data_IF_747820891104
#
_entry.id   IF_747820891104
#
_cell.length_a   1.000
_cell.length_b   1.000
_cell.length_c   1.000
_cell.angle_alpha   90.00
_cell.angle_beta   90.00
_cell.angle_gamma   90.00
#
_symmetry.space_group_name_H-M   'P 1'
#
loop_
_entity.id
_entity.type
_entity.pdbx_description
1 polymer ?
#
# COMPACT_ATOMS: atom_id res chain seq x y z
N UNK A 1 -14.71 -4.01 -12.09
CA UNK A 1 -14.99 -4.21 -13.66
C UNK A 1 -16.52 -3.85 -14.04
N UNK A 2 -17.33 -4.57 -13.52
CA UNK A 2 -19.00 -4.07 -13.84
C UNK A 2 -19.20 -2.75 -14.02
N UNK A 3 -18.58 -1.85 -12.80
CA UNK A 3 -18.83 -0.54 -13.00
C UNK A 3 -18.29 -0.06 -14.39
N UNK A 4 -16.77 -0.18 -14.74
CA UNK A 4 -16.24 0.32 -15.51
C UNK A 4 -17.07 -0.14 -17.19
N UNK A 5 -17.56 -1.49 -17.37
CA UNK A 5 -18.95 -1.43 -18.20
C UNK A 5 -19.99 -0.98 -18.22
N UNK A 6 -20.33 -0.14 -17.37
CA UNK A 6 -21.58 0.62 -17.33
C UNK A 6 -21.10 2.09 -17.57
N UNK A 7 -19.82 2.12 -17.44
CA UNK A 7 -19.39 3.97 -17.23
C UNK A 7 -19.48 4.78 -18.58
N UNK A 8 -18.68 4.08 -19.83
CA UNK A 8 -18.99 4.08 -21.37
C UNK A 8 -19.53 3.40 -22.08
N UNK A 9 -19.62 3.86 -23.50
CA UNK A 9 -20.27 2.88 -24.57
C UNK A 9 -19.06 1.91 -25.05
N UNK A 10 -19.38 0.80 -24.87
CA UNK A 10 -18.37 -0.06 -25.43
C UNK A 10 -18.77 -0.17 -26.95
N UNK A 11 -17.56 -0.45 -28.06
CA UNK A 11 -17.15 -0.51 -29.06
C UNK A 11 -16.78 -1.48 -29.97
N UNK A 12 -17.15 -2.51 -30.91
CA UNK A 12 -16.50 -3.08 -31.25
C UNK A 12 -16.05 -2.90 -32.87
N UNK A 13 -14.81 -3.11 -33.14
CA UNK A 13 -13.77 -2.87 -34.36
C UNK A 13 -13.22 -3.79 -35.45
N UNK A 14 -13.65 -4.33 -36.06
CA UNK A 14 -13.12 -5.17 -37.35
C UNK A 14 -11.74 -4.57 -37.55
N UNK A 15 -11.01 -5.86 -38.10
CA UNK A 15 -9.73 -5.95 -38.16
C UNK A 15 -9.31 -4.85 -38.97
N UNK A 16 -8.44 -3.72 -38.82
CA UNK A 16 -7.97 -2.53 -39.63
C UNK A 16 -8.69 -1.45 -39.10
N UNK A 17 -9.68 -1.76 -38.64
CA UNK A 17 -10.49 -0.49 -38.08
C UNK A 17 -9.84 0.49 -36.94
N UNK A 18 -9.92 1.89 -37.41
CA UNK A 18 -9.38 2.98 -36.94
C UNK A 18 -10.68 3.21 -35.47
N UNK A 19 -9.74 3.08 -34.20
CA UNK A 19 -10.07 2.89 -33.16
C UNK A 19 -9.96 4.85 -32.32
N UNK A 20 -8.97 5.09 -32.89
CA UNK A 20 -8.23 6.73 -33.09
C UNK A 20 -7.25 6.54 -34.33
N UNK A 21 -7.69 7.87 -35.26
CA UNK A 21 -7.22 8.15 -36.72
C UNK A 21 -6.67 9.25 -36.78
N UNK A 22 -5.25 8.95 -36.77
CA UNK A 22 -3.94 10.18 -36.86
C UNK A 22 -4.19 11.90 -35.92
N UNK A 23 -4.25 11.35 -34.88
CA UNK A 23 -4.64 12.84 -33.55
C UNK A 23 -2.94 12.66 -33.66
N UNK A 24 -2.95 14.06 -32.90
CA UNK A 24 -1.74 14.91 -32.77
C UNK A 24 -1.77 14.88 -30.92
N UNK A 25 -2.99 14.54 -30.28
CA UNK A 25 -3.17 14.27 -29.17
C UNK A 25 -4.63 13.87 -28.73
N UNK A 26 -4.27 13.11 -27.72
CA UNK A 26 -5.82 12.54 -27.06
C UNK A 26 -5.55 12.14 -25.04
N UNK A 27 -6.49 13.15 -24.62
CA UNK A 27 -6.68 12.87 -23.51
C UNK A 27 -7.44 11.91 -22.83
N UNK A 28 -8.38 11.52 -24.06
CA UNK A 28 -8.84 10.05 -23.38
C UNK A 28 -7.81 8.55 -23.45
N UNK A 29 -8.41 7.60 -22.30
CA UNK A 29 -8.20 6.35 -22.14
C UNK A 29 -8.96 5.57 -22.69
N UNK A 30 -8.21 4.13 -23.32
CA UNK A 30 -8.68 3.18 -24.13
C UNK A 30 -8.72 1.84 -23.55
N UNK A 31 -9.41 1.40 -23.29
CA UNK A 31 -9.31 0.35 -22.90
C UNK A 31 -9.54 -1.12 -23.17
N UNK A 32 -9.26 -1.79 -23.57
CA UNK A 32 -9.30 -3.44 -24.93
C UNK A 32 -9.86 -4.17 -23.75
N UNK A 33 -11.37 -4.17 -24.20
CA UNK A 33 -11.84 -5.68 -23.54
C UNK A 33 -11.88 -6.88 -24.28
N UNK A 34 -11.73 -7.10 -25.25
CA UNK A 34 -11.15 -7.86 -26.19
C UNK A 34 -10.53 -7.82 -27.42
N UNK A 35 -9.89 -8.60 -27.91
CA UNK A 35 -9.05 -8.89 -28.99
C UNK A 35 -8.24 -7.91 -28.94
N UNK A 36 -7.00 -7.66 -29.76
CA UNK A 36 -5.61 -7.06 -30.05
C UNK A 36 -6.07 -5.73 -31.07
N UNK A 37 -5.46 -4.49 -30.33
CA UNK A 37 -4.95 -2.97 -31.06
C UNK A 37 -4.21 -2.82 -30.87
N UNK A 38 -3.35 -2.34 -32.05
CA UNK A 38 -2.14 -1.86 -32.40
C UNK A 38 -1.93 -0.33 -32.40
N UNK A 39 -1.21 0.52 -31.76
CA UNK A 39 -0.74 1.67 -31.75
C UNK A 39 0.29 1.81 -32.59
N UNK A 40 0.17 3.25 -33.61
CA UNK A 40 0.69 3.75 -34.48
C UNK A 40 1.36 4.67 -34.31
N UNK A 41 2.52 5.70 -34.95
CA UNK A 41 3.51 6.59 -34.46
C UNK A 41 4.34 7.04 -35.99
N UNK A 42 3.68 8.27 -36.71
CA UNK A 42 4.52 8.07 -37.47
C UNK A 42 3.96 9.13 -39.04
N UNK A 43 4.45 9.66 -39.87
CA UNK A 43 4.21 10.53 -41.15
C UNK A 43 2.50 9.67 -41.71
N UNK A 44 2.98 8.06 -41.88
CA UNK A 44 1.92 7.51 -42.92
C UNK A 44 2.03 6.16 -41.54
N UNK A 45 0.32 6.02 -41.59
CA UNK A 45 -0.11 4.40 -41.21
C UNK A 45 0.93 3.46 -41.22
N UNK A 46 2.01 2.88 -41.88
CA UNK A 46 3.10 1.69 -42.29
C UNK A 46 2.53 0.49 -41.18
N UNK A 47 2.28 -0.52 -41.55
CA UNK A 47 1.92 -1.68 -41.03
C UNK A 47 2.98 -2.38 -40.13
N UNK A 48 3.97 -2.14 -40.45
CA UNK A 48 5.25 -2.70 -39.73
C UNK A 48 6.04 -1.88 -38.42
N UNK A 49 5.56 -2.08 -37.31
CA UNK A 49 6.30 -0.94 -36.70
C UNK A 49 5.81 -0.25 -35.03
N UNK A 50 3.92 -0.78 -35.52
CA UNK A 50 3.38 -0.57 -34.21
C UNK A 50 3.56 -1.95 -32.73
N UNK A 51 2.71 -0.83 -31.34
CA UNK A 51 2.89 -1.38 -30.60
C UNK A 51 1.75 -2.36 -30.34
N UNK A 52 1.68 -3.13 -30.35
CA UNK A 52 0.37 -4.09 -29.97
C UNK A 52 0.12 -4.25 -28.45
N UNK A 53 -1.23 -3.93 -28.72
CA UNK A 53 -2.00 -4.62 -26.74
C UNK A 53 -3.27 -5.61 -27.43
N UNK A 54 -3.61 -6.05 -25.96
CA UNK A 54 -4.00 -7.18 -26.03
C UNK A 54 -5.43 -6.96 -24.93
N UNK A 55 -7.00 -7.61 -24.58
CA UNK A 55 -7.66 -7.84 -23.89
C UNK A 55 -7.02 -7.75 -22.14
N UNK A 56 -7.09 -6.26 -21.73
CA UNK A 56 -7.01 -5.94 -20.36
C UNK A 56 -5.66 -5.09 -19.99
N UNK A 57 -5.53 -4.36 -21.16
CA UNK A 57 -4.73 -3.36 -21.47
C UNK A 57 -5.30 -2.30 -21.75
N UNK A 58 -4.94 -0.95 -20.95
CA UNK A 58 -5.16 0.40 -21.39
C UNK A 58 -3.86 1.06 -21.84
N UNK A 59 -5.09 2.48 -23.23
CA UNK A 59 -3.86 2.74 -24.25
C UNK A 59 -4.41 4.30 -23.84
N UNK A 60 -3.07 5.03 -23.45
CA UNK A 60 -3.93 6.61 -23.38
C UNK A 60 -3.20 7.29 -22.00
N UNK A 61 -3.18 8.47 -21.92
CA UNK A 61 -3.31 9.40 -23.04
C UNK A 61 -2.08 9.87 -24.09
N UNK A 62 -2.82 9.81 -25.41
CA UNK A 62 -1.45 10.36 -26.38
C UNK A 62 -1.32 11.71 -26.52
N UNK A 63 0.40 11.60 -26.17
CA UNK A 63 0.48 13.23 -25.95
C UNK A 63 1.98 13.31 -26.48
N UNK A 64 2.37 13.55 -27.69
CA UNK A 64 4.01 13.60 -27.86
C UNK A 64 4.43 15.15 -28.12
N UNK A 65 5.89 15.19 -27.92
CA UNK A 65 6.21 16.01 -27.76
C UNK A 65 6.54 16.96 -29.04
N UNK A 66 6.39 16.10 -30.19
CA UNK A 66 7.14 16.27 -31.82
C UNK A 66 5.91 16.65 -32.44
N UNK A 67 4.47 16.72 -32.87
CA UNK A 67 3.56 16.91 -33.86
C UNK A 67 3.29 15.57 -34.37
N UNK A 68 3.96 14.30 -33.55
CA UNK A 68 4.03 13.59 -34.47
C UNK A 68 2.43 12.70 -34.41
N UNK A 69 1.91 12.57 -35.38
CA UNK A 69 0.10 11.81 -35.82
C UNK A 69 0.52 10.52 -34.46
N UNK A 70 -0.86 10.40 -34.21
CA UNK A 70 -0.98 8.54 -34.07
C UNK A 70 -2.09 7.50 -34.17
N UNK A 71 -2.07 6.67 -34.35
CA UNK A 71 -3.31 5.94 -34.31
C UNK A 71 -3.75 4.86 -33.96
N UNK A 72 -4.67 4.15 -33.41
CA UNK A 72 -5.38 3.04 -32.95
C UNK A 72 -5.76 2.12 -33.90
N UNK A 73 -5.40 1.10 -34.26
CA UNK A 73 -6.08 0.15 -34.85
C UNK A 73 -6.66 -1.13 -34.28
N UNK A 74 -7.51 -2.05 -34.56
CA UNK A 74 -7.61 -2.96 -34.77
C UNK A 74 -7.12 -4.07 -35.28
N UNK A 75 -6.17 -5.26 -34.74
CA UNK A 75 -4.90 -5.65 -35.80
C UNK A 75 -5.98 -7.26 -35.75
N UNK A 76 -6.89 -7.77 -35.12
CA UNK A 76 -7.96 -8.18 -35.25
C UNK A 76 -9.49 -7.74 -34.74
N UNK A 77 -10.34 -8.75 -34.86
CA UNK A 77 -11.63 -8.40 -33.93
C UNK A 77 -11.04 -7.57 -32.98
N UNK A 78 -12.07 -6.42 -32.35
CA UNK A 78 -11.06 -5.95 -30.79
C UNK A 78 -12.45 -5.06 -30.61
N UNK A 79 -12.84 -5.37 -29.13
CA UNK A 79 -14.01 -5.04 -28.55
C UNK A 79 -13.03 -3.49 -27.19
N UNK A 80 -13.25 -2.33 -27.71
CA UNK A 80 -13.10 -1.24 -26.50
C UNK A 80 -13.51 -0.52 -26.08
N UNK A 81 -13.29 0.18 -24.86
CA UNK A 81 -13.93 0.66 -24.18
C UNK A 81 -13.45 2.51 -23.95
N UNK A 82 -13.81 3.79 -24.82
CA UNK A 82 -13.34 4.53 -24.66
C UNK A 82 -13.70 5.71 -23.31
N UNK A 83 -12.86 5.54 -22.60
CA UNK A 83 -12.68 6.60 -20.94
C UNK A 83 -12.55 7.90 -21.36
N UNK A 84 -13.18 8.69 -21.78
CA UNK A 84 -12.80 10.32 -21.91
C UNK A 84 -12.87 10.88 -20.57
N UNK A 85 -11.48 12.14 -20.11
CA UNK A 85 -11.88 12.77 -18.91
C UNK A 85 -12.76 13.06 -17.81
N UNK A 86 -14.02 13.33 -18.65
CA UNK A 86 -15.43 13.21 -18.02
C UNK A 86 -16.13 12.39 -17.09
N UNK A 87 -15.21 10.94 -18.31
CA UNK A 87 -16.61 9.93 -17.80
C UNK A 87 -15.41 9.50 -16.78
N UNK A 88 -14.21 8.76 -17.02
CA UNK A 88 -13.10 9.28 -15.81
C UNK A 88 -13.29 9.38 -14.56
N UNK A 89 -13.24 11.13 -14.29
CA UNK A 89 -13.29 11.80 -13.69
C UNK A 89 -15.15 11.45 -12.56
N UNK A 90 -15.58 10.98 -13.54
CA UNK A 90 -16.94 10.28 -12.26
C UNK A 90 -17.06 9.32 -12.22
N UNK A 91 -15.68 8.05 -12.46
CA UNK A 91 -15.26 6.85 -12.19
C UNK A 91 -15.23 6.84 -10.50
N UNK A 92 -15.86 5.78 -9.93
CA UNK A 92 -14.88 5.17 -8.65
C UNK A 92 -13.57 5.64 -8.41
N UNK A 93 -12.89 6.13 -7.41
CA UNK A 93 -11.16 6.35 -6.86
C UNK A 93 -10.86 5.06 -7.12
N UNK A 94 -11.18 4.06 -7.08
CA UNK A 94 -10.55 2.60 -7.01
C UNK A 94 -10.06 2.08 -8.83
N UNK A 95 -11.04 2.49 -9.63
CA UNK A 95 -11.69 2.56 -10.64
C UNK A 95 -10.47 3.55 -11.54
N UNK A 96 -10.53 4.87 -11.21
CA UNK A 96 -9.56 5.90 -11.75
C UNK A 96 -8.24 5.79 -11.90
N UNK A 97 -7.91 5.12 -10.78
CA UNK A 97 -6.79 4.57 -10.00
C UNK A 97 -6.42 3.03 -10.96
N UNK A 98 -7.31 2.41 -10.69
CA UNK A 98 -6.72 1.17 -11.78
C UNK A 98 -6.68 1.20 -13.45
N UNK A 99 -7.35 2.40 -14.07
CA UNK A 99 -7.04 2.75 -15.08
C UNK A 99 -5.88 3.41 -15.78
N UNK A 100 -5.33 4.57 -14.35
CA UNK A 100 -4.37 5.04 -14.42
C UNK A 100 -2.53 4.48 -14.33
N UNK A 101 -3.09 2.96 -13.45
CA UNK A 101 -2.05 2.59 -13.36
C UNK A 101 -1.71 0.92 -14.19
N UNK A 102 -2.98 0.80 -15.12
CA UNK A 102 -3.22 -0.01 -16.33
C UNK A 102 -2.61 0.70 -18.12
N UNK A 103 -2.47 2.05 -17.79
CA UNK A 103 -2.40 2.83 -18.90
C UNK A 103 -0.76 3.10 -18.80
N UNK A 104 0.03 2.77 -17.43
CA UNK A 104 1.54 4.01 -17.50
C UNK A 104 2.45 2.07 -17.34
N UNK A 105 1.76 0.92 -16.92
CA UNK A 105 2.33 -0.65 -17.49
C UNK A 105 2.90 -0.97 -18.35
N UNK A 106 2.42 -0.49 -19.67
CA UNK A 106 3.11 -0.94 -21.21
C UNK A 106 4.62 0.68 -21.62
N UNK A 107 4.30 1.26 -20.90
CA UNK A 107 5.73 2.08 -21.21
C UNK A 107 6.75 1.71 -21.09
N UNK A 108 7.02 0.69 -19.46
CA UNK A 108 8.19 0.24 -18.87
C UNK A 108 8.87 -0.78 -19.91
N UNK A 109 7.84 -1.16 -20.51
CA UNK A 109 8.12 -3.00 -21.64
C UNK A 109 8.76 -2.47 -22.52
N UNK A 110 8.64 -0.89 -22.95
CA UNK A 110 8.52 -0.25 -24.14
C UNK A 110 9.81 0.46 -23.24
N UNK A 111 10.71 1.23 -22.55
CA UNK A 111 11.20 1.73 -22.50
C UNK A 111 12.63 0.47 -22.34
N UNK A 112 12.75 -0.82 -21.86
CA UNK A 112 13.60 -1.80 -21.65
C UNK A 112 14.28 -2.33 -23.42
N UNK A 113 13.22 -2.88 -23.91
CA UNK A 113 13.43 -2.95 -25.40
C UNK A 113 13.33 -1.62 -26.33
N UNK A 114 13.67 -0.72 -26.39
CA UNK A 114 13.83 0.41 -27.35
C UNK A 114 15.30 1.38 -26.15
N UNK A 115 16.01 0.97 -25.40
CA UNK A 115 17.41 1.92 -25.08
C UNK A 115 18.07 2.14 -25.94
N UNK A 116 17.73 3.29 -26.68
CA UNK A 116 18.53 3.96 -27.51
C UNK A 116 17.97 5.47 -28.19
N UNK A 117 16.70 5.59 -28.04
CA UNK A 117 15.92 6.96 -28.25
C UNK A 117 15.58 8.14 -27.53
N UNK A 118 16.39 8.89 -27.26
CA UNK A 118 15.93 10.43 -26.18
C UNK A 118 14.40 10.84 -26.08
N UNK A 119 13.91 10.79 -27.06
CA UNK A 119 12.50 11.30 -27.24
C UNK A 119 11.30 10.29 -26.49
N UNK A 120 11.41 8.79 -25.91
CA UNK A 120 10.73 8.25 -25.16
C UNK A 120 10.57 8.41 -24.00
N UNK A 121 11.21 9.08 -23.68
CA UNK A 121 11.79 9.55 -21.76
C UNK A 121 10.53 10.33 -21.41
N UNK A 122 10.67 11.35 -22.23
CA UNK A 122 10.00 12.63 -21.92
C UNK A 122 8.22 12.75 -22.03
N UNK A 123 7.59 10.77 -22.90
CA UNK A 123 6.52 10.88 -22.80
C UNK A 123 6.19 9.50 -21.28
N UNK A 124 6.71 9.08 -20.79
CA UNK A 124 6.77 8.73 -19.93
C UNK A 124 6.62 8.83 -18.53
N UNK A 125 7.70 10.27 -18.35
CA UNK A 125 7.85 11.62 -17.56
C UNK A 125 6.64 12.26 -17.41
N UNK A 126 6.06 12.66 -18.61
CA UNK A 126 4.69 13.58 -18.77
C UNK A 126 3.85 12.72 -17.64
N UNK A 127 3.26 12.10 -18.51
CA UNK A 127 2.09 11.03 -17.86
C UNK A 127 2.10 10.33 -16.98
N UNK A 128 3.61 10.15 -16.40
CA UNK A 128 3.81 10.05 -14.92
C UNK A 128 3.60 11.37 -13.99
N UNK A 129 3.98 12.39 -14.44
CA UNK A 129 3.50 14.03 -13.85
C UNK A 129 2.26 14.14 -13.37
N UNK A 130 1.55 14.06 -14.75
CA UNK A 130 -0.01 13.69 -14.55
C UNK A 130 -0.67 12.57 -13.89
N UNK A 131 -0.23 11.62 -13.65
CA UNK A 131 -0.66 10.54 -12.59
C UNK A 131 -0.07 10.99 -10.80
N UNK A 132 1.49 11.73 -10.83
CA UNK A 132 1.57 12.14 -9.58
C UNK A 132 0.73 13.53 -9.28
N UNK A 133 0.63 14.53 -10.06
CA UNK A 133 -0.20 15.69 -9.61
C UNK A 133 -1.88 15.72 -9.12
N UNK A 134 -2.27 14.36 -10.21
CA UNK A 134 -3.93 13.89 -9.70
C UNK A 134 -4.12 13.38 -8.09
N UNK A 135 -2.77 12.22 -8.07
CA UNK A 135 -2.47 11.67 -6.80
C UNK A 135 -2.64 12.54 -5.57
N UNK A 136 -1.58 13.80 -5.63
CA UNK A 136 -1.49 14.98 -4.97
C UNK A 136 -2.99 15.49 -5.21
N UNK A 137 -3.38 15.89 -6.05
CA UNK A 137 -4.88 16.88 -6.03
C UNK A 137 -5.84 15.97 -5.36
N UNK A 138 -6.13 15.01 -5.47
CA UNK A 138 -7.23 13.92 -4.49
C UNK A 138 -6.56 13.75 -3.10
N UNK A 139 -5.43 13.81 -3.07
CA UNK A 139 -5.14 13.41 -1.41
C UNK A 139 -4.98 15.00 -0.59
N UNK A 140 -5.10 16.28 -1.54
CA UNK A 140 -5.12 17.76 -0.42
C UNK A 140 -6.69 17.97 -0.88
N UNK A 141 -7.74 17.39 -1.96
CA UNK A 141 -8.88 17.56 -1.43
C UNK A 141 -9.35 16.87 0.17
N UNK A 142 -9.04 15.18 0.03
CA UNK A 142 -9.42 14.35 1.25
C UNK A 142 -8.92 14.77 1.98
N UNK A 143 -7.39 15.47 2.02
CA UNK A 143 -7.16 16.28 3.34
C UNK A 143 -7.40 17.70 3.99
N UNK A 144 -8.41 17.91 3.45
CA UNK A 144 -9.45 19.13 3.34
C UNK A 144 -10.38 18.15 4.51
N UNK A 145 -10.99 16.99 3.92
CA UNK A 145 -11.72 16.51 4.66
C UNK A 145 -11.77 16.27 5.96
N UNK A 146 -10.47 15.96 5.87
CA UNK A 146 -9.80 15.00 7.43
C UNK A 146 -9.63 16.76 8.24
N UNK A 147 -8.86 17.35 7.97
CA UNK A 147 -8.91 19.02 8.49
C UNK A 147 -10.23 19.46 8.82
N UNK A 148 -11.16 19.32 8.40
CA UNK A 148 -12.39 19.51 9.10
C UNK A 148 -12.18 19.55 10.20
N UNK A 149 -13.47 21.07 11.18
CA UNK A 149 -13.86 20.79 12.51
C UNK A 149 -14.40 19.87 12.97
N UNK A 150 -15.13 18.86 12.48
CA UNK A 150 -16.05 17.66 13.06
C UNK A 150 -14.80 17.01 12.92
N UNK A 151 -14.32 16.32 11.99
CA UNK A 151 -13.21 15.24 12.16
C UNK A 151 -12.18 14.95 14.06
N UNK A 152 -11.43 16.53 13.20
CA UNK A 152 -10.62 16.73 14.44
C UNK A 152 -10.94 16.66 15.76
N UNK A 153 -12.67 17.18 16.08
CA UNK A 153 -13.01 17.17 17.20
C UNK A 153 -13.20 15.43 17.47
N UNK A 154 -13.67 15.14 16.55
CA UNK A 154 -14.08 13.55 17.07
C UNK A 154 -12.30 12.58 17.39
N UNK A 155 -11.47 13.24 16.33
CA UNK A 155 -10.34 12.39 16.88
C UNK A 155 -10.00 12.95 18.30
N UNK A 156 -9.78 14.10 18.75
CA UNK A 156 -9.62 14.39 20.36
C UNK A 156 -10.65 13.60 21.26
N UNK A 157 -12.01 13.20 20.66
CA UNK A 157 -12.70 12.39 21.55
C UNK A 157 -11.85 11.14 21.80
N UNK A 158 -11.36 10.46 20.98
CA UNK A 158 -10.85 9.23 21.18
C UNK A 158 -9.75 9.56 22.39
N UNK A 159 -9.75 8.18 23.11
CA UNK A 159 -8.95 8.27 23.86
C UNK A 159 -7.74 7.95 24.02
N UNK A 160 -6.82 8.87 25.01
CA UNK A 160 -4.98 8.51 24.35
C UNK A 160 -4.60 7.71 24.84
N UNK A 161 -3.39 7.10 23.94
CA UNK A 161 -2.98 5.79 24.67
C UNK A 161 -2.03 6.44 26.28
N UNK A 162 -2.38 5.27 26.87
CA UNK A 162 -2.25 5.65 28.15
C UNK A 162 -0.41 6.08 27.95
N UNK A 163 0.02 6.59 29.13
CA UNK A 163 1.48 6.93 29.41
C UNK A 163 2.63 6.13 28.89
N UNK A 164 2.74 5.17 29.33
CA UNK A 164 3.76 3.78 29.44
C UNK A 164 4.01 3.21 27.77
N UNK A 165 2.64 3.18 27.85
CA UNK A 165 2.03 3.16 26.06
C UNK A 165 3.00 3.62 24.78
N UNK A 166 3.07 5.19 25.30
CA UNK A 166 3.49 5.98 24.31
C UNK A 166 5.31 6.14 24.47
N UNK A 167 5.48 6.36 25.98
CA UNK A 167 7.17 6.14 26.13
C UNK A 167 7.71 4.70 25.15
N UNK A 168 6.98 3.61 25.68
CA UNK A 168 7.10 2.37 24.92
C UNK A 168 7.45 2.62 23.66
N UNK A 169 6.89 3.15 22.90
CA UNK A 169 6.43 3.53 21.74
C UNK A 169 8.01 4.42 21.19
N UNK A 170 8.08 5.37 21.93
CA UNK A 170 9.15 6.72 21.47
C UNK A 170 10.77 6.06 21.51
N UNK A 171 10.37 5.18 23.17
CA UNK A 171 12.00 4.33 23.18
C UNK A 171 12.23 3.14 22.01
N UNK A 172 11.57 2.75 21.45
CA UNK A 172 11.00 1.62 19.97
C UNK A 172 11.61 2.04 18.80
N UNK A 173 10.81 3.32 18.88
CA UNK A 173 11.41 4.27 17.55
C UNK A 173 12.89 5.15 17.40
N UNK A 174 13.09 5.09 18.60
CA UNK A 174 14.47 5.45 18.67
C UNK A 174 15.35 4.96 18.56
N UNK A 175 16.61 5.23 17.78
CA UNK A 175 17.38 4.14 16.95
C UNK A 175 18.95 4.02 17.91
N UNK A 176 18.67 5.13 19.22
CA UNK A 176 19.63 4.66 20.09
C UNK A 176 19.11 4.05 21.35
N UNK A 177 17.66 3.70 21.75
CA UNK A 177 17.56 2.81 23.44
C UNK A 177 18.00 1.77 22.93
N UNK A 178 18.40 1.66 24.21
CA UNK A 178 19.33 0.01 24.70
C UNK A 178 18.02 -0.81 25.09
N UNK A 179 17.97 -1.97 24.98
CA UNK A 179 17.20 -3.02 25.02
C UNK A 179 16.49 -2.79 26.56
N UNK A 180 17.57 -3.43 27.36
CA UNK A 180 17.16 -3.02 28.63
C UNK A 180 16.24 -1.74 29.75
N UNK A 181 16.47 -0.91 28.66
CA UNK A 181 15.82 0.25 29.20
C UNK A 181 14.28 0.22 28.98
N UNK A 182 13.65 -0.66 28.28
CA UNK A 182 12.59 -0.67 27.43
C UNK A 182 12.30 -1.82 28.37
N UNK A 183 12.87 -2.82 28.83
CA UNK A 183 12.60 -4.05 29.85
C UNK A 183 12.49 -3.14 31.20
N UNK A 184 12.88 -2.00 31.82
CA UNK A 184 12.69 -1.39 32.93
C UNK A 184 11.42 -0.84 33.02
N UNK A 185 11.59 -0.10 31.67
CA UNK A 185 10.10 0.87 31.93
C UNK A 185 9.11 -0.08 31.76
N UNK A 186 8.35 -1.21 30.77
CA UNK A 186 7.69 -2.24 31.51
C UNK A 186 7.33 -3.13 32.81
N UNK A 187 9.04 -3.30 33.34
CA UNK A 187 8.62 -3.34 35.02
C UNK A 187 8.17 -2.81 35.94
N UNK A 188 8.27 -1.48 35.62
CA UNK A 188 7.56 -0.46 36.35
C UNK A 188 6.11 -0.32 36.45
N UNK A 189 5.60 -1.34 35.04
CA UNK A 189 3.80 -1.30 35.42
C UNK A 189 3.44 -2.69 35.72
N UNK A 190 3.42 -3.29 36.81
CA UNK A 190 2.68 -4.24 37.35
C UNK A 190 1.25 -4.67 36.18
N UNK A 191 0.42 -3.87 36.65
CA UNK A 191 -0.52 -4.46 35.44
C UNK A 191 -0.37 -4.23 33.73
N UNK A 192 0.62 -4.18 33.46
CA UNK A 192 1.16 -4.34 32.02
C UNK A 192 1.68 -5.48 31.66
N UNK A 193 2.90 -5.49 32.49
CA UNK A 193 3.30 -6.55 32.67
C UNK A 193 2.20 -7.90 32.95
N UNK A 194 1.53 -8.06 33.68
CA UNK A 194 0.02 -8.86 34.22
C UNK A 194 -0.38 -9.25 33.13
N UNK A 195 -0.93 -8.19 31.86
CA UNK A 195 -1.73 -8.09 31.04
C UNK A 195 -1.06 -9.08 29.81
N UNK A 196 0.39 -8.55 30.00
CA UNK A 196 1.30 -9.40 28.59
C UNK A 196 1.59 -10.44 28.96
N UNK A 197 1.38 -11.17 30.45
CA UNK A 197 2.00 -12.39 30.66
C UNK A 197 0.30 -13.62 30.15
N UNK A 198 -1.26 -12.46 30.85
CA UNK A 198 -2.03 -13.38 30.00
C UNK A 198 -2.74 -13.46 28.74
N UNK A 199 -2.43 -12.32 27.96
CA UNK A 199 -1.83 -12.29 26.52
C UNK A 199 -0.94 -13.85 25.92
N UNK A 200 -0.11 -14.14 26.70
CA UNK A 200 1.12 -14.43 25.92
C UNK A 200 0.50 -15.68 26.25
N UNK A 201 -0.24 -16.43 27.59
CA UNK A 201 -0.34 -17.52 28.12
C UNK A 201 -2.06 -17.65 27.24
N UNK A 202 -2.54 -16.74 26.35
CA UNK A 202 -3.60 -17.03 26.07
C UNK A 202 -3.67 -18.52 25.02
N UNK A 203 -4.54 -18.40 24.42
CA UNK A 203 -4.60 -19.39 23.44
C UNK A 203 -3.91 -19.16 22.05
N UNK A 204 -4.29 -17.85 21.81
CA UNK A 204 -3.48 -18.06 20.57
C UNK A 204 -2.05 -17.75 20.17
N UNK A 205 -1.20 -18.32 21.81
CA UNK A 205 0.13 -18.55 21.30
C UNK A 205 0.24 -19.77 21.48
N UNK A 206 -0.28 -20.38 21.80
CA UNK A 206 -0.67 -22.03 21.97
C UNK A 206 0.56 -22.68 22.80
N UNK A 207 1.85 -21.89 23.69
CA UNK A 207 3.09 -22.51 24.24
C UNK A 207 2.76 -23.57 25.38
N UNK A 208 3.78 -24.54 24.96
CA UNK A 208 3.47 -25.91 25.64
C UNK A 208 3.65 -25.92 27.13
N UNK A 209 4.62 -24.51 27.55
CA UNK A 209 4.33 -24.83 29.17
C UNK A 209 3.95 -23.06 29.08
N UNK A 210 3.13 -22.74 30.52
CA UNK A 210 2.97 -21.50 31.25
C UNK A 210 4.60 -20.14 30.91
N UNK A 211 4.35 -19.23 30.78
CA UNK A 211 4.89 -18.28 30.79
C UNK A 211 4.85 -17.61 31.88
N UNK A 212 5.36 -17.54 32.74
CA UNK A 212 5.37 -16.95 34.21
C UNK A 212 6.23 -15.86 34.58
N UNK A 213 6.81 -15.76 34.18
CA UNK A 213 8.13 -14.33 34.04
C UNK A 213 7.76 -13.24 32.69
N UNK A 214 8.00 -12.05 32.66
CA UNK A 214 7.77 -10.68 32.23
C UNK A 214 9.04 -10.75 30.97
N UNK A 215 10.46 -11.56 31.90
CA UNK A 215 11.68 -11.78 31.52
C UNK A 215 11.81 -13.08 30.55
N UNK A 216 10.94 -14.31 30.84
CA UNK A 216 10.44 -15.11 30.11
C UNK A 216 9.95 -14.76 28.89
N UNK A 217 8.63 -13.96 28.59
CA UNK A 217 8.05 -13.43 27.52
C UNK A 217 8.67 -12.82 26.72
N UNK A 218 9.45 -11.98 27.24
CA UNK A 218 10.42 -11.03 26.55
C UNK A 218 11.61 -11.83 25.72
N UNK A 219 12.24 -12.64 26.17
CA UNK A 219 13.08 -13.40 25.65
C UNK A 219 12.32 -14.65 24.69
N UNK A 220 11.20 -15.34 24.54
CA UNK A 220 10.73 -16.05 23.68
C UNK A 220 9.94 -14.94 22.88
N UNK A 221 9.26 -14.02 23.18
CA UNK A 221 8.33 -13.04 21.88
C UNK A 221 9.51 -12.07 21.02
N UNK A 222 10.39 -11.79 22.10
CA UNK A 222 10.79 -10.38 21.90
C UNK A 222 10.02 -9.44 21.97
N UNK A 223 10.65 -8.07 22.09
CA UNK A 223 10.78 -6.56 22.56
C UNK A 223 9.42 -6.30 21.43
N UNK A 224 9.53 -6.24 20.05
CA UNK A 224 8.41 -6.15 18.91
C UNK A 224 7.03 -6.48 19.38
N UNK A 225 7.16 -7.90 19.86
CA UNK A 225 6.15 -8.62 19.43
C UNK A 225 5.24 -8.05 21.31
N UNK A 226 6.16 -8.10 22.08
CA UNK A 226 5.70 -7.56 23.39
C UNK A 226 5.03 -5.86 23.15
N UNK A 227 5.39 -4.93 22.42
CA UNK A 227 5.36 -3.86 22.28
C UNK A 227 3.92 -4.13 21.35
N UNK A 228 3.77 -5.17 20.41
CA UNK A 228 2.38 -5.16 19.90
C UNK A 228 1.48 -5.25 20.27
N UNK A 229 1.78 -6.21 21.44
CA UNK A 229 0.61 -6.99 21.97
C UNK A 229 -0.39 -5.50 23.27
N UNK A 230 0.69 -4.79 23.80
CA UNK A 230 0.38 -3.59 24.36
C UNK A 230 -0.18 -2.71 23.72
N UNK A 231 0.41 -1.82 22.33
CA UNK A 231 -0.58 -1.10 21.68
C UNK A 231 -2.11 -1.87 21.34
N UNK A 232 -2.06 -3.18 20.58
CA UNK A 232 -3.33 -3.77 20.35
C UNK A 232 -4.14 -3.22 21.48
N UNK A 233 -4.09 -3.91 22.80
CA UNK A 233 -4.96 -3.66 23.40
C UNK A 233 -5.22 -1.99 23.75
N UNK A 234 -4.01 -1.23 23.50
CA UNK A 234 -3.95 0.07 24.19
C UNK A 234 -5.22 0.60 23.11
N UNK A 235 -5.15 0.38 21.68
CA UNK A 235 -6.20 0.23 20.31
C UNK A 235 -7.43 -0.26 20.47
N UNK A 236 -7.43 -1.39 21.24
CA UNK A 236 -9.09 -2.01 21.63
C UNK A 236 -9.80 -1.19 22.49
N UNK A 237 -9.21 -0.51 23.37
CA UNK A 237 -9.74 -0.05 24.62
C UNK A 237 -10.17 1.76 24.67
N UNK A 238 -9.39 2.16 23.33
CA UNK A 238 -9.69 3.13 22.66
C UNK A 238 -10.95 3.29 21.54
N UNK A 239 -10.95 1.98 20.57
CA UNK A 239 -12.05 2.33 19.59
C UNK A 239 -13.16 1.33 19.24
N UNK A 240 -12.97 0.55 20.45
CA UNK A 240 -13.97 -0.95 20.73
C UNK A 240 -13.90 -1.83 19.63
N UNK A 241 -13.91 -2.94 20.40
CA UNK A 241 -13.66 -4.34 19.29
C UNK A 241 -14.97 -4.56 18.48
N UNK A 242 -14.94 -4.88 17.50
CA UNK A 242 -16.15 -5.07 16.10
C UNK A 242 -15.30 -6.53 15.43
N UNK A 243 -16.54 -6.74 14.54
CA UNK A 243 -15.87 -7.93 13.89
C UNK A 243 -14.64 -7.45 12.50
N UNK A 244 -15.13 -6.54 11.86
CA UNK A 244 -14.43 -5.17 11.25
C UNK A 244 -13.29 -4.70 11.98
N UNK A 245 -13.31 -4.37 13.24
CA UNK A 245 -11.78 -3.98 13.49
C UNK A 245 -10.83 -5.49 13.81
N UNK A 246 -11.38 -6.48 14.45
CA UNK A 246 -10.56 -7.62 14.14
C UNK A 246 -9.98 -7.92 13.20
N UNK A 247 -10.51 -7.60 12.20
CA UNK A 247 -9.94 -8.15 10.48
C UNK A 247 -9.01 -7.26 10.40
N UNK A 248 -9.37 -5.90 10.71
CA UNK A 248 -7.96 -4.89 10.67
C UNK A 248 -6.83 -4.96 11.49
N UNK A 249 -7.51 -5.49 12.47
CA UNK A 249 -6.09 -6.07 13.51
C UNK A 249 -5.46 -6.55 13.21
N UNK A 250 -5.86 -8.23 12.60
CA UNK A 250 -5.46 -9.25 11.56
C UNK A 250 -4.31 -9.21 10.70
N UNK A 251 -4.99 -8.11 10.12
CA UNK A 251 -4.36 -7.90 8.13
C UNK A 251 -2.87 -6.78 9.38
N UNK A 252 -3.49 -5.93 10.15
CA UNK A 252 -2.31 -5.22 10.60
C UNK A 252 -1.32 -6.00 11.51
N UNK A 253 -1.62 -7.74 12.05
CA UNK A 253 -0.66 -7.72 12.97
C UNK A 253 0.28 -8.77 11.63
N UNK A 254 -0.54 -9.39 10.20
CA UNK A 254 0.59 -10.27 9.32
C UNK A 254 1.11 -8.86 8.52
N UNK A 255 0.74 -7.80 8.36
CA UNK A 255 1.53 -6.40 7.82
C UNK A 255 3.05 -6.69 8.69
N UNK A 256 2.66 -6.33 10.09
CA UNK A 256 3.55 -5.96 10.69
C UNK A 256 4.82 -6.95 10.93
N UNK A 257 4.34 -7.89 10.67
CA UNK A 257 5.50 -9.63 10.82
C UNK A 257 6.60 -9.33 9.50
N UNK A 258 5.32 -9.03 8.32
CA UNK A 258 6.08 -9.16 7.50
C UNK A 258 7.60 -7.92 7.24
N UNK A 259 6.66 -6.65 7.53
CA UNK A 259 7.79 -5.73 7.76
C UNK A 259 8.89 -5.87 8.78
N UNK A 260 8.66 -7.23 9.45
CA UNK A 260 9.69 -7.33 10.20
C UNK A 260 10.74 -8.20 9.30
N UNK A 261 10.70 -9.25 8.80
CA UNK A 261 10.99 -9.81 7.59
C UNK A 261 11.52 -9.10 6.77
N UNK A 262 11.01 -8.12 5.76
CA UNK A 262 12.02 -6.77 5.00
C UNK A 262 12.33 -6.11 5.73
N UNK A 263 12.35 -6.02 6.82
CA UNK A 263 13.35 -4.89 7.19
C UNK A 263 14.59 -5.79 7.26
N UNK A 264 14.61 -7.12 8.04
CA UNK A 264 15.37 -7.94 8.47
C UNK A 264 16.49 -8.11 7.58
N UNK A 265 15.99 -7.94 6.04
CA UNK A 265 17.02 -8.30 4.89
C UNK A 265 17.41 -7.10 4.01
N UNK A 266 17.00 -5.73 4.98
CA UNK A 266 16.78 -4.60 4.21
C UNK A 266 18.24 -4.09 4.89
N UNK A 267 18.83 -2.35 3.86
CA UNK A 267 20.11 -1.77 4.78
C UNK A 267 19.42 -0.46 4.92
N UNK A 268 19.96 -0.29 6.74
CA UNK A 268 19.20 1.24 7.37
C UNK A 268 18.10 1.29 7.80
N UNK A 269 17.54 -0.14 7.83
CA UNK A 269 15.72 -0.17 8.68
C UNK A 269 16.09 -1.06 9.71
N UNK A 270 15.55 -0.26 10.78
CA UNK A 270 15.50 -1.05 12.20
C UNK A 270 13.92 -1.96 12.24
N UNK A 271 14.35 -3.64 12.41
CA UNK A 271 13.01 -3.99 11.94
C UNK A 271 12.47 -4.02 13.02
N UNK A 272 12.62 -3.26 14.18
CA UNK A 272 11.27 -2.67 15.64
C UNK A 272 10.60 -1.61 15.07
N UNK A 273 10.78 -0.87 14.29
CA UNK A 273 10.51 0.35 13.85
C UNK A 273 9.97 0.30 12.30
N UNK A 274 9.92 -0.78 11.91
CA UNK A 274 8.94 -1.07 10.61
C UNK A 274 7.97 -2.27 11.43
N UNK A 275 8.29 -2.65 12.18
CA UNK A 275 7.15 -3.83 12.93
C UNK A 275 6.10 -2.32 12.84
N UNK A 276 6.45 -1.94 13.88
CA UNK A 276 5.39 -0.16 14.55
C UNK A 276 4.74 -0.03 13.35
N UNK A 277 5.37 0.55 11.87
CA UNK A 277 4.89 1.25 11.03
C UNK A 277 3.75 -0.08 10.39
N UNK A 278 3.67 -0.86 10.54
CA UNK A 278 3.00 -2.21 9.61
C UNK A 278 1.68 -2.11 10.60
N UNK A 279 2.19 -2.54 12.50
CA UNK A 279 1.22 -2.49 13.17
C UNK A 279 0.06 -1.18 13.20
N UNK A 280 0.46 -0.28 12.72
CA UNK A 280 -0.48 1.52 13.16
C UNK A 280 -0.73 1.49 11.70
N UNK A 281 -0.12 1.10 10.27
CA UNK A 281 -0.36 1.74 9.09
C UNK A 281 -2.22 1.87 8.55
N UNK A 282 -2.84 0.85 9.52
CA UNK A 282 -4.28 1.21 9.34
C UNK A 282 -5.40 1.02 11.08
N UNK A 283 -4.78 1.98 11.37
CA UNK A 283 -5.28 2.47 12.84
C UNK A 283 -6.43 3.62 11.93
N UNK A 284 -6.46 4.24 11.21
CA UNK A 284 -7.34 5.40 10.65
C UNK A 284 -8.46 4.29 10.13
N UNK A 285 -8.00 2.93 9.23
CA UNK A 285 -9.21 2.30 9.38
C UNK A 285 -10.48 2.02 10.44
N UNK A 286 -10.10 1.60 11.90
CA UNK A 286 -10.52 1.56 13.17
C UNK A 286 -11.28 2.90 13.39
N UNK A 287 -10.47 4.32 13.11
CA UNK A 287 -10.97 5.51 13.46
C UNK A 287 -12.57 5.78 12.55
N UNK A 288 -12.45 5.41 11.32
CA UNK A 288 -13.93 5.07 10.64
C UNK A 288 -14.78 4.23 11.02
N UNK A 289 -14.40 2.93 11.42
CA UNK A 289 -15.51 2.22 12.38
C UNK A 289 -16.53 2.65 13.45
N UNK A 290 -15.34 3.37 13.85
CA UNK A 290 -15.56 4.22 15.14
C UNK A 290 -16.69 5.41 15.16
N UNK A 291 -15.96 5.90 13.63
CA UNK A 291 -16.91 7.20 13.17
C UNK A 291 -18.50 6.57 12.71
N UNK A 292 -18.46 5.41 11.96
CA UNK A 292 -19.78 5.14 11.37
C UNK A 292 -20.29 4.73 12.59
N UNK A 293 -19.99 4.06 13.47
CA UNK A 293 -20.62 3.95 14.81
C UNK A 293 -21.28 4.73 15.58
N UNK A 294 -20.41 5.54 16.08
CA UNK A 294 -21.04 6.84 16.93
C UNK A 294 -21.80 8.09 15.89
N UNK A 295 -21.44 7.90 14.77
CA UNK A 295 -22.32 8.95 13.49
C UNK A 295 -22.76 7.78 12.57
N UNK A 296 -23.71 7.60 12.56
CA UNK A 296 -24.48 6.51 11.42
C UNK A 296 -24.87 7.03 10.10
N UNK A 297 -25.16 8.51 10.07
CA UNK A 297 -25.88 9.25 9.13
C UNK A 297 -24.34 9.86 7.70
N UNK A 298 -23.12 9.60 8.68
CA UNK A 298 -21.89 9.58 7.95
C UNK A 298 -21.35 9.01 6.69
N UNK A 299 -21.80 7.88 7.21
CA UNK A 299 -21.27 6.31 6.51
C UNK A 299 -21.24 6.39 5.40
N UNK A 300 -22.28 6.82 4.74
CA UNK A 300 -22.06 7.18 3.02
C UNK A 300 -21.32 8.27 2.45
N UNK A 301 -20.26 8.95 3.39
CA UNK A 301 -19.19 9.96 3.48
C UNK A 301 -18.19 9.13 3.68
N UNK A 302 -18.08 8.60 4.73
CA UNK A 302 -17.21 7.52 5.19
C UNK A 302 -15.87 6.87 4.01
N UNK A 303 -16.61 6.72 2.89
CA UNK A 303 -15.47 6.03 2.15
C UNK A 303 -14.55 7.25 1.39
N UNK A 304 -14.81 8.67 1.55
CA UNK A 304 -14.38 9.70 1.15
C UNK A 304 -13.07 9.95 2.05
N UNK A 305 -12.70 9.39 3.33
CA UNK A 305 -12.18 9.90 4.07
C UNK A 305 -10.56 9.01 3.91
N UNK A 306 -9.69 9.62 3.72
CA UNK A 306 -8.32 9.39 3.84
C UNK A 306 -8.03 8.62 4.55
N UNK A 307 -7.88 6.97 4.95
CA UNK A 307 -7.75 6.60 6.41
C UNK A 307 -6.42 6.72 6.49
N UNK A 308 -5.16 6.76 5.75
CA UNK A 308 -3.99 6.57 5.99
C UNK A 308 -3.52 7.80 6.87
N UNK A 309 -4.40 9.08 6.06
CA UNK A 309 -4.32 10.24 6.76
C UNK A 309 -4.94 10.63 8.02
N UNK A 310 -6.14 9.98 8.53
CA UNK A 310 -6.70 10.08 9.88
C UNK A 310 -5.66 8.96 10.82
N UNK A 311 -5.20 8.15 10.08
CA UNK A 311 -4.24 7.41 11.21
C UNK A 311 -3.31 8.06 11.69
N UNK A 312 -2.55 9.13 10.86
CA UNK A 312 -1.28 9.93 10.95
C UNK A 312 -1.92 10.82 12.04
N UNK A 313 -2.79 11.67 11.65
CA UNK A 313 -3.59 12.77 12.21
C UNK A 313 -3.52 12.05 14.04
N UNK A 314 -4.39 10.86 14.46
CA UNK A 314 -4.68 10.55 15.17
C UNK A 314 -3.38 9.77 16.21
N UNK A 315 -2.39 9.57 15.35
CA UNK A 315 -0.94 9.31 15.94
C UNK A 315 -0.24 10.06 16.88
N UNK A 316 -0.99 11.33 15.91
CA UNK A 316 0.19 12.82 16.25
C UNK A 316 -0.37 13.53 17.88
N UNK A 317 -1.72 12.93 17.56
CA UNK A 317 -2.78 13.51 18.82
C UNK A 317 -2.21 12.70 20.24
N UNK A 318 -1.59 11.44 19.63
CA UNK A 318 -1.43 10.36 21.02
C UNK A 318 -0.03 10.58 21.00
N UNK A 319 0.82 11.70 20.74
CA UNK A 319 1.92 12.15 20.94
C UNK A 319 3.75 11.17 20.00
N UNK A 320 3.18 10.51 19.07
CA UNK A 320 4.10 9.20 18.65
C UNK A 320 5.12 10.27 17.68
N UNK A 321 6.19 9.69 17.35
CA UNK A 321 7.30 10.49 16.00
C UNK A 321 6.35 10.58 14.92
N UNK A 322 6.54 12.28 14.65
CA UNK A 322 6.05 12.69 13.25
C UNK A 322 6.71 11.81 12.09
N UNK A 323 7.73 11.10 11.99
CA UNK A 323 8.58 9.75 11.37
C UNK A 323 7.57 8.85 10.79
N UNK A 324 7.14 8.45 11.93
CA UNK A 324 6.23 7.14 12.33
C UNK A 324 4.62 7.83 11.68
N UNK A 325 4.37 8.91 11.63
CA UNK A 325 3.09 9.81 11.61
C UNK A 325 2.94 9.96 9.79
N UNK A 326 4.26 10.07 9.16
CA UNK A 326 4.56 10.31 7.93
C UNK A 326 4.68 9.30 7.23
N UNK A 327 5.29 8.55 7.68
CA UNK A 327 5.51 7.06 7.08
C UNK A 327 3.85 6.44 7.01
N UNK A 328 2.94 6.39 7.79
CA UNK A 328 1.45 6.06 7.56
C UNK A 328 0.86 7.19 6.72
N UNK A 329 0.35 8.10 6.45
CA UNK A 329 0.43 8.74 6.34
C UNK A 329 0.69 9.01 4.09
N UNK A 330 2.10 8.58 3.93
CA UNK A 330 2.18 8.45 2.79
C UNK A 330 2.69 6.92 2.32
N UNK A 331 1.69 5.86 3.15
CA UNK A 331 1.76 4.69 2.67
C UNK A 331 1.68 3.98 1.61
N UNK A 332 0.59 4.93 0.67
CA UNK A 332 -0.23 4.41 -0.49
C UNK A 332 0.29 5.58 -1.49
N UNK A 333 1.57 5.91 -1.10
CA UNK A 333 2.22 6.71 -2.58
C UNK A 333 3.13 6.03 -3.06
N UNK A 334 3.95 4.72 -2.62
CA UNK A 334 4.75 3.99 -2.89
C UNK A 334 4.21 3.04 -3.90
N UNK A 335 2.55 3.32 -4.23
CA UNK A 335 1.82 2.71 -5.36
C UNK A 335 1.69 3.36 -6.67
N UNK A 336 2.48 4.69 -6.65
CA UNK A 336 1.88 5.66 -7.52
C UNK A 336 3.26 6.21 -7.92
N UNK A 337 4.15 6.84 -7.11
CA UNK A 337 5.20 7.47 -6.94
C UNK A 337 7.03 6.79 -6.74
N UNK A 338 7.32 7.63 -7.43
CA UNK A 338 9.00 7.12 -7.20
C UNK A 338 9.32 7.35 -5.93
N UNK A 339 10.46 6.80 -5.45
CA UNK A 339 10.86 7.24 -4.19
C UNK A 339 11.55 8.69 -4.06
N UNK A 340 12.13 9.36 -4.73
CA UNK A 340 12.01 10.70 -4.76
C UNK A 340 11.46 11.91 -4.91
N UNK A 341 9.82 10.81 -4.72
CA UNK A 341 8.76 11.75 -4.34
C UNK A 341 8.37 12.17 -3.14
N UNK A 342 8.71 10.38 -2.32
CA UNK A 342 8.55 10.25 -0.80
C UNK A 342 9.84 11.44 -0.20
N UNK A 343 9.27 11.83 1.03
CA UNK A 343 10.43 12.59 1.87
C UNK A 343 11.47 11.61 2.24
N UNK A 344 12.75 12.13 2.09
CA UNK A 344 13.69 10.88 2.42
C UNK A 344 13.72 10.23 4.25
N UNK A 345 13.00 11.06 4.68
CA UNK A 345 12.34 11.07 6.23
C UNK A 345 12.08 9.88 6.50
N UNK A 346 10.88 9.48 5.45
CA UNK A 346 9.91 8.43 5.87
C UNK A 346 10.00 7.14 4.65
N UNK A 347 10.66 7.83 3.26
CA UNK A 347 10.70 6.87 2.71
C UNK A 347 11.12 5.36 2.61
N UNK A 348 12.06 4.81 3.30
CA UNK A 348 12.56 3.83 3.86
C UNK A 348 11.34 2.90 4.64
N UNK A 349 10.57 3.19 5.62
CA UNK A 349 9.35 2.96 6.44
C UNK A 349 8.28 2.79 4.93
N UNK A 350 7.95 3.74 4.33
CA UNK A 350 7.05 3.51 3.16
C UNK A 350 7.57 2.38 1.98
N UNK A 351 8.58 1.89 1.90
CA UNK A 351 9.25 1.22 1.02
C UNK A 351 8.84 0.02 1.37
N UNK A 352 9.39 -0.56 2.90
CA UNK A 352 8.87 -1.69 4.08
C UNK A 352 7.66 -1.87 3.74
N UNK A 353 6.90 -1.03 3.91
CA UNK A 353 5.33 -0.94 4.06
C UNK A 353 4.57 -1.94 2.74
N UNK A 354 5.04 -0.76 1.74
CA UNK A 354 4.65 -1.27 0.02
C UNK A 354 4.91 -2.75 0.21
N UNK A 355 6.48 -3.36 0.08
CA UNK A 355 6.89 -4.63 0.07
C UNK A 355 5.80 -5.70 0.85
N UNK A 356 5.75 -5.36 2.03
CA UNK A 356 5.15 -6.13 3.21
C UNK A 356 3.62 -6.20 2.64
N UNK A 357 2.95 -5.43 1.93
CA UNK A 357 1.43 -5.31 1.12
C UNK A 357 2.03 -6.55 -0.14
N UNK A 358 2.66 -6.41 -1.02
CA UNK A 358 2.82 -7.39 -1.85
C UNK A 358 3.03 -8.79 -1.69
N UNK A 359 3.61 -8.89 -0.14
CA UNK A 359 4.07 -10.39 0.35
C UNK A 359 2.62 -10.94 0.82
N UNK A 360 2.13 -9.85 1.63
CA UNK A 360 0.59 -10.34 2.32
C UNK A 360 -0.24 -10.64 1.15
N UNK A 361 -0.27 -10.34 -0.20
CA UNK A 361 -0.82 -10.59 -1.52
C UNK A 361 -0.66 -11.74 -1.58
N UNK A 362 0.99 -12.65 -1.60
CA UNK A 362 1.22 -14.06 -1.73
C UNK A 362 0.98 -14.88 -0.69
N UNK A 363 0.58 -14.54 0.48
CA UNK A 363 0.16 -15.21 1.42
C UNK A 363 -0.90 -15.47 1.52
N UNK A 364 -1.40 -15.06 1.18
CA UNK A 364 -3.29 -14.83 1.19
C UNK A 364 -3.61 -15.15 -0.01
N UNK A 365 -2.76 -15.95 -0.97
CA UNK A 365 -3.44 -16.50 -2.37
C UNK A 365 -4.17 -15.50 -3.28
N UNK A 366 -3.76 -14.11 -3.45
CA UNK A 366 -4.18 -12.97 -4.27
C UNK A 366 -3.87 -13.05 -5.16
N UNK A 367 -3.71 -13.07 -6.69
CA UNK A 367 -3.32 -13.21 -7.84
C UNK A 367 -2.20 -12.48 -7.83
N UNK A 368 -0.68 -13.06 -8.00
CA UNK A 368 0.12 -12.22 -7.91
C UNK A 368 0.63 -11.55 -9.38
N UNK A 369 -0.10 -11.66 -10.25
CA UNK A 369 0.01 -11.83 -11.52
C UNK A 369 -0.98 -10.16 -11.88
N UNK A 370 -1.51 -9.41 -10.82
CA UNK A 370 -1.86 -8.04 -10.44
C UNK A 370 -1.21 -7.19 -10.02
N UNK A 371 0.22 -6.89 -10.35
CA UNK A 371 0.81 -5.78 -10.48
C UNK A 371 1.94 -6.00 -9.61
N UNK A 372 3.36 -6.12 -10.70
CA UNK A 372 4.82 -5.35 -10.81
C UNK A 372 3.96 -3.78 -10.57
N UNK A 373 3.95 -2.86 -9.53
CA UNK A 373 3.46 -1.69 -9.43
C UNK A 373 4.91 -1.00 -9.96
N UNK A 374 4.60 0.15 -10.44
CA UNK A 374 5.54 1.14 -11.01
C UNK A 374 6.58 1.64 -9.99
N UNK A 375 8.32 1.32 -10.17
CA UNK A 375 8.54 1.78 -8.86
C UNK A 375 9.35 0.73 -8.07
N UNK A 376 8.55 -0.44 -8.51
CA UNK A 376 9.23 -1.98 -7.47
C UNK A 376 10.91 -2.29 -7.28
N UNK A 377 11.04 -1.86 -8.42
CA UNK A 377 12.93 -1.87 -8.86
C UNK A 377 13.59 -0.80 -7.82
N UNK A 378 13.01 0.63 -8.36
CA UNK A 378 13.38 1.67 -7.54
C UNK A 378 13.46 1.66 -5.64
N UNK A 379 12.23 0.90 -5.43
CA UNK A 379 12.00 0.62 -4.01
C UNK A 379 12.97 -0.31 -3.59
N UNK A 380 13.31 -1.46 -3.86
CA UNK A 380 14.11 -2.43 -3.56
C UNK A 380 15.99 -2.04 -3.56
N UNK A 381 16.22 -0.45 -4.52
CA UNK A 381 17.71 -0.17 -4.45
C UNK A 381 17.31 0.97 -3.20
N UNK A 382 16.38 1.75 -2.58
CA UNK A 382 16.26 2.24 -1.28
C UNK A 382 15.91 1.68 -0.10
N UNK A 383 16.20 0.16 -0.20
CA UNK A 383 16.19 -0.62 0.92
C UNK A 383 17.50 -1.29 0.68
N UNK A 384 18.42 -1.28 0.06
CA UNK A 384 19.71 -2.17 -0.72
C UNK A 384 19.46 -3.57 -0.88
N UNK A 385 18.10 -3.89 -1.52
CA UNK A 385 17.68 -5.15 -1.81
C UNK A 385 17.90 -5.58 -3.25
N UNK A 386 18.70 -6.28 -2.96
CA UNK A 386 19.06 -6.64 -5.00
C UNK A 386 17.62 -6.75 -5.73
N UNK A 387 17.47 -6.08 -6.95
CA UNK A 387 16.34 -6.23 -7.77
C UNK A 387 16.09 -7.68 -8.02
N UNK A 388 14.84 -8.32 -7.45
CA UNK A 388 14.32 -9.64 -7.71
C UNK A 388 13.12 -10.05 -7.60
N UNK A 389 12.29 -11.24 -8.22
CA UNK A 389 10.82 -11.33 -8.44
C UNK A 389 10.62 -11.03 -6.92
N UNK A 390 9.29 -10.50 -6.68
CA UNK A 390 8.85 -10.88 -4.99
C UNK A 390 8.77 -12.19 -4.79
N UNK A 391 8.30 -13.14 -5.97
CA UNK A 391 7.73 -14.43 -5.33
C UNK A 391 9.10 -14.82 -5.05
N UNK A 392 10.70 -14.93 -5.48
CA UNK A 392 11.59 -14.98 -5.57
C UNK A 392 11.99 -14.52 -4.14
N UNK A 393 12.18 -13.57 -3.60
CA UNK A 393 12.41 -12.81 -2.85
C UNK A 393 11.83 -13.57 -1.31
N UNK A 394 10.21 -13.92 -1.24
CA UNK A 394 9.13 -14.11 -0.61
C UNK A 394 9.69 -15.97 -0.17
N UNK A 395 10.04 -16.33 -1.39
CA UNK A 395 10.22 -18.05 -1.33
C UNK A 395 11.85 -18.06 -0.31
N UNK A 396 13.01 -17.46 -0.93
CA UNK A 396 14.07 -17.30 -0.87
C UNK A 396 14.60 -16.66 0.56
N UNK A 397 14.16 -15.53 1.19
CA UNK A 397 14.37 -14.64 2.18
C UNK A 397 13.19 -14.93 3.55
N UNK A 398 11.73 -14.32 3.05
CA UNK A 398 11.14 -13.78 3.78
C UNK A 398 10.44 -15.03 4.73
N UNK A 399 10.00 -16.35 4.00
CA UNK A 399 9.26 -17.62 4.65
C UNK A 399 10.11 -18.12 5.43
N UNK A 400 11.18 -18.35 4.62
CA UNK A 400 12.29 -19.06 6.03
C UNK A 400 12.24 -17.95 6.99
N UNK A 401 12.37 -16.74 7.13
CA UNK A 401 12.37 -16.05 8.22
C UNK A 401 10.93 -16.08 9.21
N UNK A 402 9.92 -16.33 8.51
CA UNK A 402 9.04 -16.79 9.75
C UNK A 402 8.75 -18.02 9.81
N UNK A 403 9.24 -18.75 9.10
CA UNK A 403 9.29 -20.07 10.04
C UNK A 403 10.39 -20.00 10.78
N UNK A 404 11.33 -19.66 11.01
CA UNK A 404 12.59 -19.57 11.79
C UNK A 404 11.83 -18.58 13.31
N UNK A 405 10.94 -17.86 12.61
CA UNK A 405 10.47 -16.97 13.99
C UNK A 405 9.25 -17.68 14.42
N UNK A 406 8.72 -18.60 13.78
CA UNK A 406 7.15 -18.87 13.88
C UNK A 406 6.59 -18.62 15.39
N UNK A 407 7.40 -18.96 16.90
CA UNK A 407 6.76 -19.51 17.80
C UNK A 407 6.28 -17.77 18.56
N UNK A 408 7.26 -17.10 17.75
CA UNK A 408 6.43 -15.00 17.88
C UNK A 408 5.15 -15.04 17.52
N UNK A 409 5.00 -16.10 16.02
CA UNK A 409 3.46 -15.57 15.52
C UNK A 409 2.27 -15.99 15.89
N UNK A 410 1.55 -15.25 15.80
CA UNK A 410 0.13 -15.71 16.29
C UNK A 410 -0.69 -16.96 15.80
N UNK A 411 -1.35 -17.67 16.07
CA UNK A 411 -1.59 -18.99 15.98
C UNK A 411 -2.56 -18.80 14.48
N UNK A 412 -3.19 -17.59 13.83
CA UNK A 412 -3.65 -17.47 12.80
C UNK A 412 -2.94 -16.89 11.92
N UNK A 413 -1.46 -16.65 12.20
CA UNK A 413 -0.51 -15.92 11.08
C UNK A 413 0.06 -17.41 11.37
N UNK A 414 0.14 -18.02 12.31
CA UNK A 414 0.77 -19.73 11.60
C UNK A 414 0.57 -20.50 10.99
N UNK A 415 -1.24 -20.20 10.72
CA UNK A 415 -1.99 -21.09 10.08
C UNK A 415 -1.79 -21.17 8.51
N UNK A 416 -1.40 -19.71 8.20
CA UNK A 416 -1.09 -19.28 6.42
C UNK A 416 0.04 -19.75 6.05
N UNK A 417 1.17 -20.35 7.20
CA UNK A 417 2.18 -20.53 6.46
C UNK A 417 2.17 -22.13 6.28
N UNK A 418 2.58 -22.77 5.16
CA UNK A 418 3.06 -24.11 4.73
C UNK A 418 3.29 -24.81 5.81
N UNK A 419 2.27 -26.13 5.65
CA UNK A 419 2.49 -27.02 6.68
C UNK A 419 3.84 -28.24 6.42
N UNK A 420 4.98 -27.60 7.40
CA UNK A 420 6.20 -28.71 7.15
C UNK A 420 6.32 -29.90 7.20
#
# INVERSE_FOLDING_TARGET
MIALYNSAPIKQFKPGEHILAGVERSDSYFLVLDGKVVVLGGAEASQDGGISFGAGHCIGPLMPANETRFWIKAAGPATVIELKPGILACLPDKLQIWVYKNASRPGERFVSQTSSSPKSKTNFEDRYNKLAAYIRYQRAQNAEIVASQFVQEFLNEIPKLPAHTTDLSQKLLSDNTPVHEIVESIKRDPALAGNILKIVNSAMYSFSKKIETFYHACMILGFSNIYQLVMQESIKNAISATPESQEIQFHSCLVSALCYEVASVSKDVHPQTATTVGLLHDLGKNVVVLLKQKHPAISGFARMLDTAKMGADLLRHWGLPDRLCQAIEHQNEAEFLPPDAIDSACRKEVAVLHFAHLLEGIMTGKPVDAAVQPFDKEYFEVLGIPPADISEIYQGKILPGLIRNKQRLSTEIRQLLPQM
#
